data_IF_182291936475
#
_entry.id   IF_182291936475
#
_cell.length_a   1.000
_cell.length_b   1.000
_cell.length_c   1.000
_cell.angle_alpha   90.00
_cell.angle_beta   90.00
_cell.angle_gamma   90.00
#
_symmetry.space_group_name_H-M   'P 1'
#
loop_
_entity.id
_entity.type
_entity.pdbx_description
1 polymer ?
#
# COMPACT_ATOMS: atom_id res chain seq x y z
N UNK A 1 -1.84 -30.44 -10.69
CA UNK A 1 -2.39 -29.75 -9.29
C UNK A 1 -2.85 -28.43 -9.68
N UNK A 2 -4.12 -28.59 -9.62
CA UNK A 2 -4.70 -27.54 -9.25
C UNK A 2 -4.75 -26.09 -8.52
N UNK A 3 -4.00 -25.32 -8.61
CA UNK A 3 -3.89 -24.01 -7.38
C UNK A 3 -4.78 -23.22 -8.49
N UNK A 4 -5.88 -23.22 -8.77
CA UNK A 4 -6.77 -21.74 -8.57
C UNK A 4 -6.98 -21.00 -7.48
N UNK A 5 -5.77 -20.19 -6.97
CA UNK A 5 -5.67 -18.70 -5.93
C UNK A 5 -6.58 -18.66 -6.69
N UNK A 6 -7.87 -18.31 -5.43
CA UNK A 6 -8.62 -17.17 -5.14
C UNK A 6 -8.15 -15.67 -5.55
N UNK A 7 -8.67 -15.02 -6.72
CA UNK A 7 -8.14 -13.69 -6.44
C UNK A 7 -9.38 -13.13 -5.73
N UNK A 8 -8.70 -12.49 -4.73
CA UNK A 8 -9.63 -12.10 -3.76
C UNK A 8 -10.16 -10.22 -4.59
N UNK A 9 -11.18 -10.19 -5.31
CA UNK A 9 -11.85 -9.42 -6.07
C UNK A 9 -12.35 -8.58 -4.99
N UNK A 10 -11.94 -8.06 -4.09
CA UNK A 10 -12.97 -6.73 -3.44
C UNK A 10 -13.98 -5.76 -4.59
N UNK A 11 -15.24 -6.28 -4.41
CA UNK A 11 -15.77 -5.34 -4.93
C UNK A 11 -15.83 -4.11 -5.58
N UNK A 12 -14.87 -3.55 -6.44
CA UNK A 12 -14.78 -2.34 -6.30
C UNK A 12 -16.07 -1.68 -7.17
N UNK A 13 -15.81 -0.07 -6.45
CA UNK A 13 -17.10 0.61 -6.68
C UNK A 13 -16.73 1.32 -7.88
N UNK A 14 -18.49 1.70 -8.98
CA UNK A 14 -18.22 2.77 -9.68
C UNK A 14 -18.51 4.08 -9.24
N UNK A 15 -17.89 4.44 -9.68
CA UNK A 15 -18.06 6.44 -9.39
C UNK A 15 -19.37 6.68 -10.09
N UNK A 16 -20.17 7.54 -9.49
CA UNK A 16 -21.30 7.98 -9.74
C UNK A 16 -21.02 8.79 -10.32
N UNK A 17 -21.82 9.36 -11.63
CA UNK A 17 -22.13 10.34 -12.66
C UNK A 17 -21.92 11.62 -11.84
N UNK A 18 -21.81 12.29 -10.45
CA UNK A 18 -21.75 13.47 -9.69
C UNK A 18 -20.38 13.14 -9.28
N UNK A 19 -19.48 12.28 -9.12
CA UNK A 19 -17.77 12.10 -8.62
C UNK A 19 -18.32 11.83 -7.68
N UNK A 20 -19.04 11.30 -6.67
CA UNK A 20 -18.64 10.44 -5.85
C UNK A 20 -18.71 9.15 -5.54
N UNK A 21 -17.29 9.19 -5.24
CA UNK A 21 -17.01 7.58 -4.83
C UNK A 21 -17.75 6.76 -3.77
N UNK A 22 -18.35 5.34 -4.64
CA UNK A 22 -19.12 4.61 -4.14
C UNK A 22 -18.30 3.34 -3.33
N UNK A 23 -16.98 3.37 -3.66
CA UNK A 23 -15.95 2.02 -2.93
C UNK A 23 -15.82 2.87 -1.60
N UNK A 24 -15.99 1.63 -0.42
CA UNK A 24 -15.60 2.31 0.80
C UNK A 24 -13.95 2.18 0.90
N UNK A 25 -13.65 3.18 1.58
CA UNK A 25 -12.28 3.47 1.95
C UNK A 25 -11.49 2.19 3.09
N UNK A 26 -10.40 1.98 2.27
CA UNK A 26 -9.62 0.67 2.55
C UNK A 26 -8.47 1.22 3.84
N UNK A 27 -8.48 0.43 4.69
CA UNK A 27 -7.13 0.97 5.55
C UNK A 27 -6.03 -0.26 5.81
N UNK A 28 -5.38 0.01 5.77
CA UNK A 28 -3.72 -0.68 5.50
C UNK A 28 -3.16 -0.22 6.60
N UNK A 29 -3.42 -0.87 7.82
CA UNK A 29 -1.94 -0.35 8.78
C UNK A 29 -1.05 -1.07 8.59
N UNK A 30 0.53 -0.19 8.74
CA UNK A 30 1.65 -0.24 8.36
C UNK A 30 2.35 -0.73 10.00
N UNK A 31 2.36 -1.91 9.64
CA UNK A 31 3.28 -2.96 10.77
C UNK A 31 4.40 -2.22 11.49
N UNK A 32 5.27 -1.05 10.51
CA UNK A 32 6.18 -0.55 10.67
C UNK A 32 6.37 0.15 12.10
N UNK A 33 4.74 0.73 12.00
CA UNK A 33 4.85 1.19 13.76
C UNK A 33 4.16 0.59 14.85
N UNK A 34 4.26 -0.94 14.37
CA UNK A 34 4.04 -1.95 15.46
C UNK A 34 5.23 -2.33 16.78
N UNK A 35 5.09 -3.18 17.42
CA UNK A 35 6.16 -3.88 18.29
C UNK A 35 6.45 -4.97 18.00
N UNK A 36 7.73 -4.80 17.14
CA UNK A 36 8.32 -5.70 16.29
C UNK A 36 8.73 -7.23 17.43
N UNK A 37 8.47 -6.89 18.52
CA UNK A 37 8.86 -8.09 19.36
C UNK A 37 7.10 -8.84 19.73
N UNK A 38 6.69 -8.42 19.16
CA UNK A 38 5.03 -9.06 18.91
C UNK A 38 4.38 -9.11 17.81
N UNK A 39 5.13 -8.75 16.66
CA UNK A 39 4.17 -8.55 15.39
C UNK A 39 3.46 -9.51 14.93
N UNK A 40 3.44 -10.72 14.94
CA UNK A 40 2.18 -11.98 15.01
C UNK A 40 0.81 -11.86 15.98
N UNK A 41 1.10 -11.16 17.19
CA UNK A 41 -0.12 -10.41 18.08
C UNK A 41 -0.46 -9.24 17.33
N UNK A 42 0.15 -8.14 16.84
CA UNK A 42 -0.06 -6.85 16.62
C UNK A 42 -0.70 -7.27 15.15
N UNK A 43 -0.52 -8.25 14.30
CA UNK A 43 -1.03 -8.84 12.74
C UNK A 43 -2.91 -8.81 13.39
N UNK A 44 -2.99 -9.89 14.38
CA UNK A 44 -4.19 -10.90 15.07
C UNK A 44 -5.01 -9.33 15.03
N UNK A 45 -4.49 -8.31 16.07
CA UNK A 45 -4.93 -7.28 16.75
C UNK A 45 -5.28 -6.06 15.68
N UNK A 46 -5.25 -5.97 14.61
CA UNK A 46 -5.11 -5.13 13.43
C UNK A 46 -5.97 -5.74 12.91
N UNK A 47 -6.22 -6.80 12.21
CA UNK A 47 -7.03 -7.82 11.59
C UNK A 47 -8.48 -8.11 12.63
N UNK A 48 -8.45 -8.25 13.00
CA UNK A 48 -9.54 -8.07 14.58
C UNK A 48 -10.65 -6.70 14.21
N UNK A 49 -9.30 -5.49 14.55
CA UNK A 49 -9.90 -4.53 14.48
C UNK A 49 -10.71 -3.72 13.19
N UNK A 50 -10.67 -4.63 12.59
CA UNK A 50 -11.14 -4.31 11.07
C UNK A 50 -10.19 -3.74 9.91
N UNK A 51 -8.84 -3.78 9.95
CA UNK A 51 -8.15 -3.42 8.88
C UNK A 51 -8.64 -3.99 7.46
N UNK A 52 -8.88 -3.89 6.36
CA UNK A 52 -8.65 -4.47 5.20
C UNK A 52 -7.57 -4.72 4.61
N UNK A 53 -6.39 -4.41 4.79
CA UNK A 53 -5.39 -4.97 4.50
C UNK A 53 -3.77 -4.91 5.41
N UNK A 54 -2.68 -5.52 5.38
CA UNK A 54 -1.46 -5.08 6.22
C UNK A 54 -0.45 -5.04 5.32
N UNK A 55 -0.10 -3.35 5.61
CA UNK A 55 0.95 -2.96 5.04
C UNK A 55 2.12 -3.13 5.68
N UNK A 56 2.98 -3.74 4.63
CA UNK A 56 4.72 -3.91 4.90
C UNK A 56 6.23 -3.61 4.68
N UNK A 57 6.08 -2.75 4.66
CA UNK A 57 7.21 -1.49 4.59
C UNK A 57 8.75 -2.68 4.33
N UNK A 58 9.18 -2.43 4.00
CA UNK A 58 10.36 -3.52 3.04
C UNK A 58 11.46 -2.41 2.79
N UNK A 59 12.50 -2.52 4.05
CA UNK A 59 14.04 -1.48 3.74
C UNK A 59 15.02 -2.33 3.83
N UNK A 60 15.85 -1.83 3.05
CA UNK A 60 17.35 -2.36 2.87
C UNK A 60 18.05 -1.62 3.21
N UNK A 61 18.43 -0.61 3.81
CA UNK A 61 19.88 0.29 4.47
C UNK A 61 20.64 0.81 3.08
N UNK A 62 19.68 0.61 2.06
CA UNK A 62 20.29 1.28 0.45
C UNK A 62 19.67 2.23 -0.26
N UNK A 63 18.40 1.37 -0.75
CA UNK A 63 17.39 2.44 -1.11
C UNK A 63 16.77 4.00 -0.31
N UNK A 64 16.55 2.87 1.17
CA UNK A 64 16.38 4.10 2.19
C UNK A 64 16.92 4.24 3.32
N UNK A 65 17.56 4.65 4.25
CA UNK A 65 18.34 5.03 5.45
C UNK A 65 17.58 4.12 6.36
N UNK A 66 17.34 3.18 6.59
CA UNK A 66 16.54 2.19 7.63
C UNK A 66 16.76 0.80 7.06
N UNK A 67 16.49 -0.17 7.89
CA UNK A 67 16.66 -1.57 7.60
C UNK A 67 15.19 -2.02 8.59
N UNK A 68 14.89 -2.93 7.90
CA UNK A 68 12.61 -3.52 8.34
C UNK A 68 13.01 -5.16 7.98
N UNK A 69 12.33 -5.57 7.48
CA UNK A 69 11.74 -6.74 7.20
C UNK A 69 11.99 -7.43 6.01
N UNK A 70 12.29 -8.40 6.18
CA UNK A 70 12.88 -9.41 4.81
C UNK A 70 11.75 -10.65 4.46
N UNK A 71 11.99 -11.42 3.55
CA UNK A 71 10.93 -12.29 3.09
C UNK A 71 10.45 -13.42 4.18
N UNK A 72 11.63 -13.79 5.23
CA UNK A 72 11.07 -14.24 6.39
C UNK A 72 10.58 -14.19 7.56
N UNK A 73 10.42 -12.83 7.49
CA UNK A 73 9.18 -12.15 8.61
C UNK A 73 7.87 -12.21 8.16
N UNK A 74 7.60 -12.09 6.58
CA UNK A 74 6.42 -11.70 5.92
C UNK A 74 5.78 -13.34 5.73
N UNK A 75 6.56 -14.66 5.44
CA UNK A 75 6.38 -15.80 5.75
C UNK A 75 6.20 -16.07 7.00
N UNK A 76 6.92 -15.50 7.99
CA UNK A 76 6.42 -16.08 9.56
C UNK A 76 5.21 -15.06 9.55
N UNK A 77 4.54 -14.13 9.54
CA UNK A 77 3.36 -13.41 9.31
C UNK A 77 2.10 -13.98 9.01
N UNK A 78 2.43 -14.51 7.54
CA UNK A 78 1.25 -14.81 6.85
C UNK A 78 0.14 -16.01 7.83
N UNK A 79 0.60 -16.66 8.67
CA UNK A 79 -0.36 -17.79 9.69
C UNK A 79 -1.51 -16.92 10.50
N UNK A 80 -0.94 -15.30 10.51
CA UNK A 80 -1.61 -14.65 11.69
C UNK A 80 -2.81 -14.02 11.38
N UNK A 81 -3.03 -14.07 10.03
CA UNK A 81 -4.08 -13.72 9.01
C UNK A 81 -4.75 -13.68 7.78
N UNK A 82 -5.99 -13.63 7.22
CA UNK A 82 -6.35 -13.97 6.23
C UNK A 82 -6.33 -13.17 5.34
N UNK A 83 -6.29 -11.40 5.88
CA UNK A 83 -5.95 -10.14 5.19
C UNK A 83 -5.06 -10.29 3.78
N UNK A 84 -5.38 -9.26 3.20
CA UNK A 84 -3.82 -8.90 1.99
C UNK A 84 -2.63 -8.60 2.48
N UNK A 85 -1.77 -9.32 2.31
CA UNK A 85 -0.03 -8.47 2.68
C UNK A 85 0.26 -7.67 0.98
N UNK A 86 -0.09 -6.17 1.74
CA UNK A 86 0.52 -4.95 0.65
C UNK A 86 1.86 -4.70 0.97
N UNK A 87 2.78 -5.54 0.59
CA UNK A 87 4.31 -5.22 0.78
C UNK A 87 5.06 -4.43 -0.47
N UNK A 88 5.34 -3.45 0.45
CA UNK A 88 6.18 -2.47 -0.30
C UNK A 88 7.68 -2.38 -0.31
N UNK A 89 8.08 -2.53 -1.51
CA UNK A 89 9.70 -2.51 -1.26
C UNK A 89 10.43 -1.30 -1.52
N UNK A 90 10.66 -1.02 -0.56
CA UNK A 90 12.21 0.07 -0.37
C UNK A 90 13.05 -0.30 -0.51
N UNK A 91 13.78 -1.06 -1.77
CA UNK A 91 15.00 -2.23 -1.78
C UNK A 91 15.60 -1.57 -2.92
N UNK A 92 17.00 -1.84 -3.37
CA UNK A 92 17.56 -1.80 -4.39
C UNK A 92 19.08 -2.75 -4.59
N UNK A 93 19.05 -3.63 -5.84
CA UNK A 93 17.84 -3.65 -6.86
C UNK A 93 16.77 -4.21 -6.51
N UNK A 94 15.53 -4.12 -6.90
CA UNK A 94 14.22 -4.70 -6.17
C UNK A 94 13.71 -6.33 -7.30
N UNK A 95 14.10 -6.28 -8.44
CA UNK A 95 14.08 -7.76 -8.93
C UNK A 95 14.05 -9.09 -9.08
N UNK A 96 15.50 -8.91 -7.70
CA UNK A 96 16.01 -10.22 -7.50
C UNK A 96 15.30 -10.85 -6.12
N UNK A 97 14.45 -10.10 -5.52
CA UNK A 97 13.56 -10.46 -4.52
C UNK A 97 12.03 -10.75 -4.39
N UNK A 98 11.90 -10.49 -6.04
CA UNK A 98 10.19 -10.20 -6.22
C UNK A 98 9.40 -11.88 -5.84
N UNK A 99 10.21 -12.96 -6.35
CA UNK A 99 9.53 -14.21 -6.23
C UNK A 99 10.06 -14.65 -5.18
N UNK A 100 10.91 -13.95 -4.10
CA UNK A 100 10.73 -14.84 -2.47
C UNK A 100 9.87 -13.88 -1.83
N UNK A 101 9.30 -12.51 -2.66
CA UNK A 101 8.20 -11.97 -1.35
C UNK A 101 6.71 -12.73 -2.01
N UNK A 102 7.08 -12.94 -2.63
CA UNK A 102 5.39 -13.53 -3.69
C UNK A 102 4.97 -14.87 -2.77
N UNK A 103 6.61 -15.85 -2.69
CA UNK A 103 6.49 -17.18 -1.90
C UNK A 103 6.61 -17.16 -0.55
N UNK A 104 6.90 -15.86 -0.42
CA UNK A 104 6.60 -15.38 1.35
C UNK A 104 4.97 -15.12 1.56
N UNK A 105 4.02 -14.78 0.94
CA UNK A 105 2.41 -14.75 1.13
C UNK A 105 2.66 -13.43 0.70
N UNK A 106 2.73 -12.23 0.06
CA UNK A 106 2.79 -11.32 -0.44
C UNK A 106 1.42 -11.39 -1.57
N UNK A 107 0.07 -10.48 -1.23
CA UNK A 107 -1.02 -10.64 -2.45
C UNK A 107 -0.66 -9.41 -3.34
N UNK A 108 -0.15 -8.17 -2.64
CA UNK A 108 0.26 -7.24 -3.46
C UNK A 108 1.87 -6.86 -3.30
N UNK A 109 2.43 -7.01 -4.78
CA UNK A 109 3.99 -5.60 -4.29
C UNK A 109 4.09 -5.14 -5.02
N UNK A 110 4.70 -3.49 -4.55
CA UNK A 110 4.55 -2.70 -4.78
C UNK A 110 6.09 -2.00 -4.80
N UNK A 111 6.38 -1.71 -6.09
CA UNK A 111 7.86 -1.10 -6.71
C UNK A 111 8.29 0.22 -6.65
N UNK A 112 9.20 0.79 -6.74
CA UNK A 112 9.57 1.74 -7.10
C UNK A 112 10.35 2.15 -8.32
N UNK A 113 9.80 2.49 -9.24
CA UNK A 113 10.27 3.14 -10.39
C UNK A 113 12.11 3.07 -10.32
N UNK A 114 12.72 3.85 -9.59
CA UNK A 114 13.84 4.65 -8.99
C UNK A 114 14.76 2.82 -8.51
N UNK A 115 13.90 1.70 -8.22
CA UNK A 115 14.77 0.60 -7.53
C UNK A 115 14.81 -0.20 -8.45
N UNK A 116 15.33 -0.10 -9.74
CA UNK A 116 15.81 -0.56 -11.34
C UNK A 116 15.69 -0.01 -12.04
N UNK A 117 16.14 -0.48 -13.37
CA UNK A 117 16.17 0.33 -14.68
C UNK A 117 14.67 0.23 -15.43
N UNK A 118 14.16 -0.78 -15.13
CA UNK A 118 13.45 -1.48 -16.15
C UNK A 118 12.03 -1.60 -14.98
N UNK A 119 11.29 -0.94 -14.73
CA UNK A 119 9.91 -0.30 -14.28
C UNK A 119 8.60 -1.48 -14.48
N UNK A 120 9.05 -1.78 -16.16
CA UNK A 120 7.53 -2.18 -16.80
C UNK A 120 7.94 -3.67 -16.57
N UNK A 121 9.07 -4.51 -16.78
CA UNK A 121 9.48 -5.53 -16.68
C UNK A 121 9.60 -6.09 -15.29
N UNK A 122 9.87 -5.48 -14.23
CA UNK A 122 9.41 -5.60 -13.00
C UNK A 122 7.91 -5.89 -12.58
N UNK A 123 6.74 -5.05 -13.05
CA UNK A 123 5.78 -5.24 -12.76
C UNK A 123 5.14 -6.44 -13.54
N UNK A 124 5.66 -6.98 -14.93
CA UNK A 124 5.04 -7.50 -15.78
C UNK A 124 5.41 -9.04 -14.74
N UNK A 125 7.09 -9.31 -14.35
CA UNK A 125 7.57 -10.23 -13.29
C UNK A 125 6.54 -10.60 -12.01
N UNK A 126 6.19 -9.66 -11.36
CA UNK A 126 4.90 -9.51 -10.31
C UNK A 126 3.79 -10.20 -10.65
N UNK A 127 3.20 -9.53 -12.17
CA UNK A 127 2.33 -10.21 -12.80
C UNK A 127 2.34 -11.71 -12.75
N UNK A 128 3.14 -12.00 -13.26
CA UNK A 128 3.27 -13.10 -13.94
C UNK A 128 3.92 -14.45 -12.42
N UNK A 129 4.15 -14.07 -11.29
CA UNK A 129 3.47 -14.47 -9.98
C UNK A 129 2.75 -14.92 -9.40
N UNK A 130 1.64 -14.43 -9.83
CA UNK A 130 -0.23 -14.43 -9.50
C UNK A 130 -0.41 -13.23 -8.31
N UNK A 131 0.34 -12.23 -8.62
CA UNK A 131 0.65 -11.45 -7.21
C UNK A 131 0.11 -9.76 -7.99
N UNK A 132 -0.51 -9.15 -7.25
CA UNK A 132 -0.85 -8.00 -7.85
C UNK A 132 -0.59 -6.56 -7.84
N UNK A 133 0.04 -6.00 -8.78
CA UNK A 133 1.46 -5.13 -9.04
C UNK A 133 0.95 -3.84 -8.65
N UNK A 134 1.78 -3.04 -7.75
CA UNK A 134 1.93 -1.60 -8.21
C UNK A 134 3.04 -1.02 -8.17
N UNK A 135 3.11 0.10 -8.55
CA UNK A 135 4.44 1.40 -8.77
C UNK A 135 3.84 2.50 -7.80
N UNK A 136 4.90 2.93 -7.21
CA UNK A 136 5.18 3.82 -5.80
C UNK A 136 6.22 4.86 -6.24
N UNK A 137 5.69 6.29 -6.21
CA UNK A 137 5.86 7.67 -6.75
C UNK A 137 6.47 8.11 -5.42
N UNK A 138 7.60 8.41 -5.28
CA UNK A 138 8.38 9.35 -5.08
C UNK A 138 7.84 10.53 -4.64
N UNK A 139 7.66 11.45 -3.26
CA UNK A 139 7.44 12.51 -3.60
C UNK A 139 7.70 14.09 -4.88
N UNK A 140 9.46 13.43 -5.53
CA UNK A 140 9.97 14.02 -6.25
C UNK A 140 9.38 13.54 -7.77
N UNK A 141 9.02 12.30 -7.93
CA UNK A 141 8.57 11.67 -8.70
C UNK A 141 7.26 12.24 -9.59
N UNK A 142 7.30 12.60 -11.08
CA UNK A 142 6.14 13.35 -11.54
C UNK A 142 5.19 12.13 -11.77
N UNK A 143 3.80 12.07 -11.73
CA UNK A 143 2.75 11.50 -12.23
C UNK A 143 2.68 10.87 -13.74
N UNK A 144 3.49 11.30 -14.48
CA UNK A 144 3.72 11.21 -15.82
C UNK A 144 4.66 9.90 -15.85
N UNK A 145 5.19 9.07 -14.68
CA UNK A 145 5.58 8.19 -14.95
C UNK A 145 5.13 7.08 -15.24
N UNK A 146 3.55 7.09 -15.01
CA UNK A 146 2.45 6.27 -15.23
C UNK A 146 1.67 5.81 -16.54
N UNK A 147 2.30 7.35 -17.80
CA UNK A 147 1.85 7.30 -18.82
C UNK A 147 1.54 5.87 -19.94
N UNK A 148 2.47 5.03 -19.41
CA UNK A 148 2.51 3.95 -20.18
C UNK A 148 3.10 2.79 -19.28
N UNK A 149 2.52 2.48 -17.87
CA UNK A 149 2.44 1.57 -17.02
C UNK A 149 1.00 1.56 -16.52
N UNK A 150 -0.05 2.57 -16.95
CA UNK A 150 -1.21 2.21 -16.28
C UNK A 150 -2.19 1.29 -16.45
N UNK A 151 -1.98 0.72 -17.96
CA UNK A 151 -2.49 -0.44 -18.52
C UNK A 151 -1.68 -2.02 -17.80
N UNK A 152 -1.14 -1.66 -17.43
CA UNK A 152 -0.45 -3.33 -16.46
C UNK A 152 -0.51 -2.74 -14.98
N UNK A 153 -0.54 -1.86 -14.07
CA UNK A 153 -0.46 -1.69 -13.13
C UNK A 153 -2.34 -1.91 -12.13
N UNK A 154 -2.10 -2.76 -11.21
CA UNK A 154 -3.39 -3.13 -10.12
C UNK A 154 -3.45 -1.83 -9.11
N UNK A 155 -2.28 -1.45 -8.61
CA UNK A 155 -2.72 -0.55 -7.56
C UNK A 155 -1.50 0.51 -8.18
N UNK A 156 -1.36 2.23 -7.78
CA UNK A 156 -0.71 3.12 -7.73
C UNK A 156 -0.76 3.73 -6.12
N UNK A 157 0.67 3.31 -5.69
CA UNK A 157 1.19 4.27 -4.50
C UNK A 157 1.29 5.79 -4.68
N UNK A 158 1.03 6.89 -3.90
CA UNK A 158 1.56 8.16 -3.79
C UNK A 158 1.99 7.81 -2.24
N UNK A 159 3.68 8.33 -2.42
CA UNK A 159 4.00 8.87 -0.88
C UNK A 159 3.82 10.06 -0.70
N UNK A 160 3.46 10.42 0.32
CA UNK A 160 3.16 11.47 0.90
C UNK A 160 4.14 12.06 2.23
N UNK A 161 5.11 11.48 2.34
CA UNK A 161 6.35 11.65 2.67
C UNK A 161 7.74 11.14 2.43
N UNK A 162 8.93 11.45 2.48
CA UNK A 162 10.31 10.88 2.00
C UNK A 162 10.05 9.44 2.73
N UNK A 163 10.46 8.65 2.18
CA UNK A 163 10.50 7.02 2.33
C UNK A 163 11.38 6.74 3.17
N UNK A 164 11.31 6.10 4.40
CA UNK A 164 12.40 5.77 4.86
C UNK A 164 11.96 5.48 6.47
N UNK A 165 11.09 6.41 7.25
CA UNK A 165 10.53 6.28 8.36
C UNK A 165 9.25 6.60 8.55
N UNK A 166 8.86 5.93 9.53
CA UNK A 166 7.40 6.32 9.71
C UNK A 166 6.94 7.59 11.01
N UNK A 167 6.18 8.15 10.79
CA UNK A 167 5.55 9.70 11.94
C UNK A 167 6.14 10.80 11.45
N UNK A 168 6.65 10.71 9.73
CA UNK A 168 6.35 12.14 9.19
C UNK A 168 5.38 12.71 8.95
N UNK A 169 5.88 14.42 9.35
CA UNK A 169 4.81 15.29 8.54
C UNK A 169 4.27 14.93 7.27
N UNK A 170 3.14 15.19 6.62
CA UNK A 170 2.52 15.09 5.34
C UNK A 170 3.12 16.28 4.46
N UNK A 171 3.24 15.78 3.03
CA UNK A 171 3.57 16.70 2.37
C UNK A 171 2.81 17.49 1.23
N UNK A 172 2.22 18.76 2.03
CA UNK A 172 0.74 18.87 0.85
C UNK A 172 0.99 19.11 -0.30
N UNK A 173 2.41 19.03 -0.52
CA UNK A 173 1.63 19.02 -2.72
C UNK A 173 1.13 17.92 -3.01
N UNK A 174 1.53 16.56 -2.35
CA UNK A 174 1.13 15.58 -2.72
C UNK A 174 -0.03 15.16 -3.06
N UNK A 175 -1.21 16.04 -2.76
CA UNK A 175 -2.76 16.24 -2.82
C UNK A 175 -2.53 15.88 -4.41
N UNK A 176 -2.30 17.44 -4.88
CA UNK A 176 -2.07 17.85 -6.28
C UNK A 176 -1.96 16.44 -7.18
N UNK A 177 -0.68 15.48 -6.51
CA UNK A 177 -0.48 14.79 -7.69
C UNK A 177 -1.57 13.61 -7.35
N UNK A 178 -2.22 13.09 -5.97
CA UNK A 178 -3.28 12.26 -5.96
C UNK A 178 -4.57 12.50 -6.84
N UNK A 179 -4.77 13.66 -6.75
CA UNK A 179 -6.25 14.38 -7.76
C UNK A 179 -5.49 13.81 -9.22
N UNK A 180 -4.17 14.26 -9.99
CA UNK A 180 -4.15 13.59 -10.91
C UNK A 180 -3.94 12.82 -11.38
N UNK A 181 -3.33 11.78 -10.72
CA UNK A 181 -3.59 10.26 -10.66
C UNK A 181 -4.77 9.67 -10.92
N UNK A 182 -5.81 9.99 -9.98
CA UNK A 182 -7.12 9.65 -9.94
C UNK A 182 -7.46 10.25 -11.18
N UNK A 183 -7.38 10.89 -11.66
CA UNK A 183 -8.08 11.82 -12.93
C UNK A 183 -7.71 10.20 -13.86
N UNK A 184 -6.04 10.15 -14.38
CA UNK A 184 -5.49 9.25 -15.18
C UNK A 184 -6.20 7.61 -14.98
N UNK A 185 -6.60 6.93 -14.06
CA UNK A 185 -7.30 6.14 -13.78
C UNK A 185 -8.47 6.48 -14.04
N UNK A 186 -9.20 7.02 -13.82
CA UNK A 186 -10.76 7.29 -14.17
C UNK A 186 -10.88 7.28 -15.69
N UNK A 187 -9.91 7.89 -16.28
CA UNK A 187 -9.68 8.19 -17.96
C UNK A 187 -9.18 6.70 -18.48
N UNK A 188 -8.66 6.34 -17.61
CA UNK A 188 -8.28 4.63 -18.28
C UNK A 188 -9.32 3.73 -18.17
N UNK A 189 -10.11 4.07 -17.80
CA UNK A 189 -10.99 3.19 -17.45
C UNK A 189 -10.88 1.61 -16.95
N UNK A 190 -9.78 1.56 -16.23
CA UNK A 190 -9.36 0.66 -15.47
C UNK A 190 -9.54 0.79 -13.80
N UNK A 191 -9.43 -1.09 -13.59
CA UNK A 191 -10.15 -0.91 -12.03
C UNK A 191 -8.32 -0.92 -11.32
N UNK A 192 -7.77 0.27 -10.96
CA UNK A 192 -6.56 0.68 -10.30
C UNK A 192 -6.87 1.40 -9.07
N UNK A 193 -6.35 0.67 -8.01
CA UNK A 193 -6.45 1.17 -6.52
C UNK A 193 -5.40 2.47 -6.36
N UNK A 194 -5.88 3.80 -5.70
CA UNK A 194 -5.36 4.92 -5.44
C UNK A 194 -4.80 4.78 -3.84
N UNK A 195 -3.38 4.11 -3.26
CA UNK A 195 -3.07 4.05 -2.02
C UNK A 195 -2.25 5.11 -2.04
N UNK A 196 -2.39 5.60 -0.47
CA UNK A 196 -1.50 7.02 -0.23
C UNK A 196 -0.87 6.71 1.27
N UNK A 197 0.91 6.99 1.61
CA UNK A 197 1.37 6.22 2.32
C UNK A 197 2.64 7.68 2.92
N UNK A 198 2.21 7.41 4.00
CA UNK A 198 2.96 8.41 4.76
C UNK A 198 2.51 10.16 5.57
N UNK A 199 2.28 10.00 6.56
CA UNK A 199 1.45 11.34 7.18
C UNK A 199 0.43 11.20 7.42
N UNK A 200 -0.30 9.91 6.99
CA UNK A 200 -1.91 9.65 7.25
C UNK A 200 -2.35 9.39 8.76
N UNK A 201 -2.81 10.42 9.25
CA UNK A 201 -3.88 10.60 10.22
C UNK A 201 -5.20 11.25 10.50
N UNK A 202 -5.61 11.14 11.52
CA UNK A 202 -7.39 11.99 11.34
C UNK A 202 -7.47 13.13 10.56
N UNK A 203 -6.65 14.05 10.64
CA UNK A 203 -6.64 15.02 10.19
C UNK A 203 -5.96 15.15 8.40
N UNK A 204 -5.50 14.45 7.96
CA UNK A 204 -4.84 14.30 6.61
C UNK A 204 -5.94 13.21 6.08
N UNK A 205 -6.26 12.40 6.67
CA UNK A 205 -7.24 11.35 5.92
C UNK A 205 -8.28 11.27 5.14
N UNK A 206 -9.10 12.68 5.45
CA UNK A 206 -9.63 13.22 4.79
C UNK A 206 -9.58 13.55 3.81
N UNK A 207 -8.30 14.68 3.34
CA UNK A 207 -8.12 14.98 2.66
C UNK A 207 -7.25 14.57 1.35
N UNK A 208 -6.86 13.24 1.60
CA UNK A 208 -5.96 11.97 1.14
C UNK A 208 -7.53 11.79 0.01
N UNK A 209 -8.27 11.46 0.71
CA UNK A 209 -9.96 10.75 0.32
C UNK A 209 -10.40 11.68 -0.35
N UNK A 210 -10.47 12.88 -0.35
CA UNK A 210 -11.10 14.02 -0.78
C UNK A 210 -10.11 14.21 -2.32
N UNK A 211 -9.03 13.91 -2.41
CA UNK A 211 -8.71 13.98 -3.43
C UNK A 211 -8.16 12.91 -4.65
N UNK A 212 -9.06 11.57 -3.78
CA UNK A 212 -9.25 10.60 -4.89
C UNK A 212 -8.38 9.21 -4.10
N UNK A 213 -7.92 9.55 -3.02
CA UNK A 213 -7.05 8.16 -2.67
C UNK A 213 -8.00 7.38 -1.93
N UNK A 214 -8.26 5.66 -2.57
CA UNK A 214 -9.22 4.38 -1.94
C UNK A 214 -8.62 4.02 -0.92
N UNK A 215 -7.53 4.05 -0.51
CA UNK A 215 -6.62 3.13 0.05
C UNK A 215 -5.69 4.06 0.76
N UNK A 216 -5.66 4.27 2.10
CA UNK A 216 -4.90 4.72 3.27
C UNK A 216 -3.92 3.92 4.13
N UNK A 217 -2.94 3.65 3.64
CA UNK A 217 -1.72 3.47 5.09
C UNK A 217 -1.49 4.22 6.13
N UNK A 218 -1.83 4.13 7.00
CA UNK A 218 -1.50 4.25 8.30
C UNK A 218 -0.69 3.62 8.78
N UNK A 219 0.66 4.36 9.53
CA UNK A 219 1.30 3.68 10.74
C UNK A 219 0.95 4.49 12.46
N UNK A 220 1.65 5.23 12.48
CA UNK A 220 1.44 5.83 13.93
C UNK A 220 -0.41 6.23 14.43
N UNK A 221 -0.84 6.50 13.48
CA UNK A 221 -2.17 7.04 13.57
C UNK A 221 -3.23 5.58 14.25
N UNK A 222 -2.60 4.28 13.72
CA UNK A 222 -3.45 3.19 13.59
C UNK A 222 -3.40 2.32 15.29
N UNK A 223 -1.50 2.66 15.13
CA UNK A 223 -1.12 1.56 16.26
C UNK A 223 -1.14 2.70 18.03
N UNK A 224 -1.73 4.17 17.52
CA UNK A 224 -1.85 4.74 18.64
C UNK A 224 -2.75 4.64 20.12
N UNK A 225 -2.15 4.60 21.44
CA UNK A 225 -3.00 4.15 22.37
C UNK A 225 -3.18 2.28 22.28
N UNK A 226 -2.68 1.65 21.86
CA UNK A 226 -2.22 -0.08 22.15
C UNK A 226 -3.69 -0.58 21.42
N UNK A 227 -3.64 -1.95 21.55
CA UNK A 227 -4.64 -2.36 21.26
C UNK A 227 -6.04 -2.85 20.94
N UNK A 228 -6.67 -1.72 21.88
CA UNK A 228 -8.10 -1.73 22.70
C UNK A 228 -8.36 -0.25 21.96
N UNK A 229 -7.14 0.41 21.17
CA UNK A 229 -7.84 1.60 20.54
C UNK A 229 -7.72 1.36 18.80
N UNK A 230 -7.18 0.34 18.31
CA UNK A 230 -7.28 0.09 16.67
C UNK A 230 -8.46 0.35 16.20
N UNK A 231 -9.46 -0.41 17.05
CA UNK A 231 -10.58 -0.39 15.86
C UNK A 231 -11.54 0.89 15.86
N UNK A 232 -11.29 1.56 16.99
CA UNK A 232 -12.33 2.71 16.94
C UNK A 232 -11.05 3.98 15.95
N UNK A 233 -9.60 3.76 16.10
CA UNK A 233 -8.73 4.44 15.13
C UNK A 233 -8.94 4.28 13.71
N UNK A 234 -8.71 2.90 13.39
CA UNK A 234 -9.07 2.28 12.15
C UNK A 234 -10.56 2.83 11.33
N UNK A 235 -11.80 3.08 12.31
CA UNK A 235 -13.04 3.82 11.92
C UNK A 235 -12.93 5.15 11.88
N UNK A 236 -12.00 5.67 12.73
CA UNK A 236 -12.06 7.40 12.23
C UNK A 236 -10.90 7.53 11.08
N UNK A 237 -10.10 6.97 11.08
CA UNK A 237 -9.46 6.86 9.54
C UNK A 237 -10.17 6.90 8.18
N UNK A 238 -11.23 5.73 8.17
CA UNK A 238 -11.77 5.62 7.26
C UNK A 238 -13.17 6.44 7.04
N UNK A 239 -13.08 7.80 8.08
CA UNK A 239 -14.52 8.75 8.07
C UNK A 239 -15.43 8.66 8.92
N UNK A 240 -15.41 7.47 9.72
CA UNK A 240 -16.54 7.11 10.85
C UNK A 240 -16.33 7.53 12.18
#
# INVERSE_FOLDING_TARGET
VDSAKHALRVPYATVKANGQMTSPILISPSILSADFARLGEEVRAIDEAGADWIHIDVMDGHFVPNITIGPGVVKALRPHTKKPFDVHLMISPVDQYLNAFAEAGADILTVHPEAGPHIHRSVQHIKSLGVQAGVVLNPGTPAKMLDYLIDDVDLILVMSVNPGFGGQSFIENQLRKIEAIRKMIEKSGRDIRLQVDGGIDFTTAPRAIEAGADVLVAGTATFRGGASAYADNIRTLRGG
#
